data_IF_256808991696
#
_entry.id   IF_256808991696
#
_cell.length_a   1.000
_cell.length_b   1.000
_cell.length_c   1.000
_cell.angle_alpha   90.00
_cell.angle_beta   90.00
_cell.angle_gamma   90.00
#
_symmetry.space_group_name_H-M   'P 1'
#
loop_
_entity.id
_entity.type
_entity.pdbx_description
1 polymer ?
#
# COMPACT_ATOMS: atom_id res chain seq x y z
N UNK A 1 -8.41 -14.31 -31.21
CA UNK A 1 -7.80 -13.39 -31.47
C UNK A 1 -8.75 -12.10 -30.65
N UNK A 2 -7.17 -11.03 -30.38
CA UNK A 2 -8.01 -10.43 -30.02
C UNK A 2 -8.63 -9.81 -28.51
N UNK A 3 -7.87 -9.65 -27.97
CA UNK A 3 -7.89 -8.69 -25.89
C UNK A 3 -8.46 -7.57 -26.94
N UNK A 4 -9.20 -6.70 -26.40
CA UNK A 4 -9.43 -5.21 -25.62
C UNK A 4 -9.87 -5.06 -24.53
N UNK A 5 -9.62 -4.14 -23.73
CA UNK A 5 -9.34 -3.92 -22.01
C UNK A 5 -10.40 -2.37 -22.46
N UNK A 6 -11.64 -2.61 -21.83
CA UNK A 6 -12.01 -1.27 -21.08
C UNK A 6 -11.78 -1.05 -19.71
N UNK A 7 -10.35 0.12 -19.54
CA UNK A 7 -10.28 0.92 -18.79
C UNK A 7 -11.15 1.56 -18.83
N UNK A 8 -12.48 1.69 -17.89
CA UNK A 8 -13.23 3.14 -17.34
C UNK A 8 -12.54 3.67 -16.61
N UNK A 9 -12.66 5.03 -17.45
CA UNK A 9 -11.66 6.05 -16.54
C UNK A 9 -12.18 6.24 -14.98
N UNK A 10 -11.00 6.36 -14.27
CA UNK A 10 -10.52 6.63 -12.73
C UNK A 10 -10.45 8.39 -13.32
N UNK A 11 -11.16 8.56 -13.69
CA UNK A 11 -11.34 10.22 -13.73
C UNK A 11 -13.11 11.19 -13.07
N UNK A 12 -12.64 11.21 -11.85
CA UNK A 12 -13.72 11.97 -11.03
C UNK A 12 -14.09 11.71 -9.48
N UNK A 13 -12.45 11.97 -9.07
CA UNK A 13 -12.95 12.09 -7.38
C UNK A 13 -11.55 12.93 -6.92
N UNK A 14 -11.67 14.03 -8.06
CA UNK A 14 -10.57 15.54 -7.32
C UNK A 14 -11.80 16.36 -7.00
N UNK A 15 -12.84 16.00 -6.05
CA UNK A 15 -13.41 16.75 -5.28
C UNK A 15 -12.27 17.42 -3.95
N UNK A 16 -11.54 18.30 -4.58
CA UNK A 16 -10.78 19.13 -3.15
C UNK A 16 -11.97 19.71 -2.49
N UNK A 17 -11.49 19.31 -1.26
CA UNK A 17 -12.75 20.10 -0.20
C UNK A 17 -12.54 21.56 -0.03
N UNK A 18 -13.65 22.18 -1.23
CA UNK A 18 -13.57 23.57 -0.74
C UNK A 18 -13.67 23.87 0.61
N UNK A 19 -12.95 24.21 0.78
CA UNK A 19 -12.83 24.77 2.78
C UNK A 19 -13.44 26.07 2.36
N UNK A 20 -14.82 25.89 3.16
CA UNK A 20 -15.04 27.37 3.24
C UNK A 20 -14.98 28.26 3.94
N UNK A 21 -13.89 28.95 3.44
CA UNK A 21 -13.66 30.19 4.53
C UNK A 21 -15.26 31.31 5.04
N UNK A 22 -14.99 31.13 6.31
CA UNK A 22 -15.86 31.57 7.04
C UNK A 22 -15.40 33.09 7.13
N UNK A 23 -15.63 34.14 7.22
CA UNK A 23 -15.53 35.54 7.83
C UNK A 23 -15.50 35.44 9.48
N UNK A 24 -14.53 35.51 9.98
CA UNK A 24 -14.03 34.68 10.94
C UNK A 24 -12.47 36.48 11.60
N UNK A 25 -13.00 37.55 12.15
CA UNK A 25 -11.92 38.35 12.63
C UNK A 25 -11.12 37.59 13.68
N UNK A 26 -10.25 36.47 13.26
CA UNK A 26 -9.32 35.84 14.56
C UNK A 26 -8.21 36.82 14.40
N UNK A 27 -7.98 37.30 15.58
CA UNK A 27 -6.37 37.45 15.94
C UNK A 27 -5.08 37.13 15.42
N UNK A 28 -4.39 38.21 14.91
CA UNK A 28 -2.89 37.85 14.03
C UNK A 28 -2.18 36.41 14.76
N UNK A 29 -2.35 36.10 15.15
CA UNK A 29 -1.44 34.87 15.93
C UNK A 29 -1.19 33.50 15.09
N UNK A 30 -1.97 33.33 13.80
CA UNK A 30 -1.78 32.30 13.01
C UNK A 30 -0.95 32.51 11.84
N UNK A 31 0.32 33.12 11.88
CA UNK A 31 1.39 33.00 11.08
C UNK A 31 2.23 31.40 10.61
N UNK A 32 2.35 30.70 9.56
CA UNK A 32 2.91 29.67 9.31
C UNK A 32 4.53 30.16 9.44
N UNK A 33 5.00 29.71 11.23
CA UNK A 33 6.09 30.07 11.17
C UNK A 33 7.43 29.08 10.63
N UNK A 34 8.16 29.41 10.63
CA UNK A 34 9.56 28.66 9.63
C UNK A 34 9.51 27.36 10.11
N UNK A 35 9.50 27.14 11.79
CA UNK A 35 9.93 25.94 12.43
C UNK A 35 8.65 24.72 11.76
N UNK A 36 7.01 25.55 12.07
CA UNK A 36 6.11 24.54 11.56
C UNK A 36 6.77 24.38 10.09
N UNK A 37 6.36 25.44 9.04
CA UNK A 37 6.86 24.39 7.82
C UNK A 37 7.72 23.38 7.47
N UNK A 38 9.61 23.54 8.27
CA UNK A 38 10.05 22.68 8.01
C UNK A 38 9.35 21.00 8.72
N UNK A 39 8.91 21.78 9.98
CA UNK A 39 8.17 20.11 10.87
C UNK A 39 7.35 19.46 9.63
N UNK A 40 6.61 20.56 8.89
CA UNK A 40 5.67 20.03 8.09
C UNK A 40 6.49 19.10 6.83
N UNK A 41 7.16 19.47 6.60
CA UNK A 41 8.15 18.60 5.37
C UNK A 41 8.84 17.78 5.71
N UNK A 42 9.24 17.91 7.43
CA UNK A 42 9.68 16.48 7.71
C UNK A 42 8.68 15.35 7.83
N UNK A 43 7.87 15.27 8.40
CA UNK A 43 6.20 14.53 8.68
C UNK A 43 6.51 14.40 7.20
N UNK A 44 5.77 15.30 6.02
CA UNK A 44 5.86 14.33 4.97
C UNK A 44 6.81 13.75 4.04
N UNK A 45 7.97 13.77 4.32
CA UNK A 45 9.28 13.28 4.27
C UNK A 45 9.23 11.73 5.15
N UNK A 46 8.63 11.98 6.26
CA UNK A 46 8.60 10.87 6.92
C UNK A 46 7.25 9.74 6.34
N UNK A 47 5.88 10.29 6.23
CA UNK A 47 4.87 9.80 5.15
C UNK A 47 5.57 9.12 4.30
N UNK A 48 5.96 9.71 3.17
CA UNK A 48 6.31 9.33 1.79
C UNK A 48 7.48 7.88 1.74
N UNK A 49 8.29 7.93 2.96
CA UNK A 49 9.11 6.59 2.87
C UNK A 49 8.31 5.90 3.92
N UNK A 50 7.51 6.19 5.13
CA UNK A 50 6.13 5.02 5.40
C UNK A 50 5.66 4.12 4.31
N UNK A 51 4.82 5.16 3.40
CA UNK A 51 4.26 4.43 2.25
C UNK A 51 4.62 3.91 0.80
N UNK A 52 6.33 4.22 1.21
CA UNK A 52 7.21 3.30 0.24
C UNK A 52 7.36 1.86 0.91
N UNK A 53 7.02 1.91 2.29
CA UNK A 53 7.57 0.56 2.53
C UNK A 53 6.27 -0.06 2.72
N UNK A 54 4.94 0.07 2.43
CA UNK A 54 3.86 -0.38 2.31
C UNK A 54 3.50 -0.72 0.86
N UNK A 55 4.45 -0.39 0.37
CA UNK A 55 4.54 -0.73 -0.90
C UNK A 55 5.29 -1.85 -1.54
N UNK A 56 6.60 -2.09 -0.83
CA UNK A 56 6.90 -2.98 -0.85
C UNK A 56 6.22 -3.70 -0.24
N UNK A 57 6.17 -4.22 1.15
CA UNK A 57 5.25 -5.40 2.20
C UNK A 57 4.30 -5.67 1.25
N UNK A 58 3.34 -4.69 0.49
CA UNK A 58 2.33 -5.04 -0.24
C UNK A 58 2.73 -6.07 -1.74
N UNK A 59 3.67 -6.05 -2.32
CA UNK A 59 4.20 -6.42 -3.61
C UNK A 59 4.85 -7.61 -2.59
N UNK A 60 5.79 -7.77 -2.29
CA UNK A 60 6.14 -8.84 -1.55
C UNK A 60 4.70 -10.36 -1.21
N UNK A 61 3.72 -9.28 -0.38
CA UNK A 61 2.67 -10.66 -0.01
C UNK A 61 1.77 -10.69 -1.67
N UNK A 62 1.61 -10.10 -2.55
CA UNK A 62 0.74 -10.85 -3.71
C UNK A 62 2.08 -11.86 -4.32
N UNK A 63 3.36 -11.40 -4.93
CA UNK A 63 4.02 -12.40 -4.89
C UNK A 63 3.75 -13.42 -4.25
N UNK A 64 3.88 -13.73 -2.83
CA UNK A 64 3.41 -14.69 -2.19
C UNK A 64 2.68 -15.78 -1.95
N UNK A 65 1.41 -14.76 -2.41
CA UNK A 65 -0.05 -15.40 -2.87
C UNK A 65 -0.05 -15.89 -4.23
N UNK A 66 0.64 -15.27 -5.09
CA UNK A 66 0.53 -16.13 -6.32
C UNK A 66 1.26 -17.65 -6.37
N UNK A 67 2.51 -17.78 -5.02
CA UNK A 67 3.43 -18.53 -5.13
C UNK A 67 2.60 -19.70 -4.40
N UNK A 68 1.70 -19.47 -3.18
CA UNK A 68 0.70 -20.27 -2.78
C UNK A 68 -0.25 -21.00 -3.38
N UNK A 69 -1.02 -19.92 -4.38
CA UNK A 69 -1.72 -20.90 -5.57
C UNK A 69 -1.15 -21.30 -6.15
N UNK A 70 0.07 -21.16 -7.11
CA UNK A 70 1.06 -22.26 -7.98
C UNK A 70 0.85 -23.22 -7.05
N UNK A 71 1.66 -23.53 -5.92
CA UNK A 71 2.14 -24.41 -5.27
C UNK A 71 1.33 -25.63 -5.09
N UNK A 72 -0.43 -24.84 -4.80
CA UNK A 72 -1.44 -25.72 -4.32
C UNK A 72 -1.75 -26.53 -5.60
N UNK A 73 -1.86 -25.93 -7.32
CA UNK A 73 -2.36 -26.61 -8.00
C UNK A 73 -1.46 -27.52 -8.10
N UNK A 74 -0.16 -27.07 -8.06
CA UNK A 74 0.86 -28.04 -8.31
C UNK A 74 0.83 -29.92 -6.84
N UNK A 75 0.38 -29.32 -6.49
CA UNK A 75 -0.08 -30.45 -4.95
C UNK A 75 -1.33 -31.36 -5.43
N UNK A 76 -2.32 -30.21 -6.39
CA UNK A 76 -3.35 -31.08 -6.61
C UNK A 76 -2.97 -31.41 -7.37
N UNK A 77 -1.97 -31.55 -8.73
CA UNK A 77 -1.75 -32.21 -9.65
C UNK A 77 -1.38 -33.76 -9.80
N UNK A 78 -0.11 -33.42 -8.73
CA UNK A 78 0.65 -34.76 -7.91
C UNK A 78 -0.08 -35.74 -7.15
N UNK A 79 -0.43 -35.21 -5.96
CA UNK A 79 -2.02 -36.05 -5.37
C UNK A 79 -2.80 -36.84 -6.52
N UNK A 80 -3.63 -36.33 -7.49
CA UNK A 80 -4.20 -36.74 -8.39
C UNK A 80 -3.62 -37.96 -9.23
N UNK A 81 -2.58 -37.64 -9.75
CA UNK A 81 -0.86 -38.77 -10.23
C UNK A 81 -1.53 -39.92 -9.09
N UNK A 82 -0.42 -40.03 -8.22
CA UNK A 82 0.03 -40.18 -6.85
C UNK A 82 -1.39 -41.58 -6.34
N UNK A 83 -3.01 -41.01 -6.72
CA UNK A 83 -4.01 -41.41 -6.26
C UNK A 83 -4.45 -42.63 -7.75
N UNK A 84 -3.99 -41.95 -8.85
CA UNK A 84 -4.30 -43.17 -9.88
C UNK A 84 -3.08 -44.02 -10.10
N UNK A 85 -2.05 -44.26 -9.78
CA UNK A 85 -0.83 -45.01 -9.74
C UNK A 85 -1.13 -46.00 -8.49
N UNK A 86 -1.58 -45.64 -7.32
CA UNK A 86 -2.20 -46.49 -6.32
C UNK A 86 -3.28 -47.39 -6.49
N UNK A 87 -4.00 -47.25 -7.35
CA UNK A 87 -5.37 -47.87 -7.55
C UNK A 87 -5.08 -48.86 -8.96
N UNK A 88 -3.52 -49.15 -9.54
CA UNK A 88 -3.08 -50.00 -10.70
C UNK A 88 -2.57 -51.22 -9.29
N UNK A 89 -3.27 -52.34 -10.25
CA UNK A 89 -2.84 -53.81 -8.77
C UNK A 89 -1.49 -54.14 -9.06
N UNK A 90 -0.30 -53.77 -9.98
CA UNK A 90 1.01 -53.89 -10.09
C UNK A 90 1.72 -52.71 -9.01
N UNK A 91 1.87 -53.24 -8.05
CA UNK A 91 2.84 -52.07 -7.27
C UNK A 91 4.36 -53.05 -7.53
N UNK A 92 4.19 -52.73 -8.16
CA UNK A 92 6.35 -52.78 -8.36
C UNK A 92 6.76 -51.72 -7.61
N UNK A 93 7.96 -52.13 -6.94
CA UNK A 93 8.47 -50.96 -6.12
C UNK A 93 9.51 -50.16 -7.41
N UNK A 94 8.21 -49.43 -8.00
CA UNK A 94 9.67 -48.39 -8.97
C UNK A 94 10.06 -47.15 -8.16
N UNK A 95 11.04 -46.86 -8.45
CA UNK A 95 12.24 -45.80 -8.14
C UNK A 95 11.38 -44.71 -8.71
N UNK A 96 10.81 -45.03 -9.65
CA UNK A 96 10.04 -43.39 -10.03
C UNK A 96 9.08 -42.61 -9.34
N UNK A 97 8.42 -43.75 -9.11
CA UNK A 97 6.91 -43.66 -7.36
C UNK A 97 7.46 -43.58 -6.48
N UNK A 98 8.93 -43.68 -6.52
CA UNK A 98 8.80 -43.45 -4.37
C UNK A 98 9.78 -41.72 -5.02
N UNK A 99 10.39 -41.70 -6.32
CA UNK A 99 10.80 -40.30 -6.78
C UNK A 99 10.01 -39.28 -6.39
N UNK A 100 8.38 -39.54 -6.98
CA UNK A 100 7.46 -39.06 -7.55
C UNK A 100 6.64 -38.59 -5.83
N UNK A 101 6.98 -39.23 -5.08
CA UNK A 101 6.37 -38.96 -3.83
C UNK A 101 7.19 -38.09 -2.85
N UNK A 102 8.76 -38.54 -2.87
CA UNK A 102 9.87 -37.63 -2.12
C UNK A 102 9.35 -36.01 -2.76
N UNK A 103 9.29 -35.64 -4.20
CA UNK A 103 9.20 -34.48 -4.86
C UNK A 103 7.81 -33.99 -4.16
N UNK A 104 6.56 -34.90 -4.04
CA UNK A 104 5.43 -34.16 -3.50
C UNK A 104 5.35 -34.11 -1.89
N UNK A 105 6.35 -34.64 -1.31
CA UNK A 105 6.62 -34.30 0.34
C UNK A 105 7.41 -32.73 0.21
N UNK A 106 8.17 -32.78 -0.25
CA UNK A 106 8.87 -31.19 -0.52
C UNK A 106 8.13 -30.61 -1.25
N UNK A 107 7.10 -30.95 -2.25
CA UNK A 107 6.92 -29.32 -2.57
C UNK A 107 5.20 -29.04 -1.48
N UNK A 108 5.08 -30.01 -0.63
CA UNK A 108 4.20 -29.80 0.46
C UNK A 108 4.87 -28.90 1.49
N UNK A 109 6.13 -29.43 1.81
CA UNK A 109 6.68 -28.47 3.04
C UNK A 109 6.92 -27.09 2.16
N UNK A 110 7.53 -27.01 1.41
CA UNK A 110 7.64 -25.39 0.05
C UNK A 110 6.19 -25.02 0.09
N UNK A 111 5.00 -25.47 0.06
CA UNK A 111 4.48 -24.83 0.37
C UNK A 111 3.59 -24.50 1.65
N UNK A 112 3.63 -25.26 2.93
CA UNK A 112 3.43 -24.38 4.24
C UNK A 112 4.46 -23.40 4.70
N UNK A 113 5.55 -24.20 4.40
CA UNK A 113 6.85 -22.66 4.67
C UNK A 113 5.96 -21.37 3.73
N UNK A 114 5.81 -21.23 2.68
CA UNK A 114 5.45 -20.20 2.08
C UNK A 114 3.81 -19.43 2.68
N UNK A 115 2.92 -20.35 3.12
CA UNK A 115 1.92 -20.27 3.68
C UNK A 115 2.62 -19.02 4.86
N UNK A 116 3.41 -19.66 5.96
CA UNK A 116 3.23 -19.41 6.92
C UNK A 116 4.46 -17.89 6.74
N UNK A 117 5.58 -17.73 5.74
CA UNK A 117 5.93 -16.34 5.09
C UNK A 117 5.17 -15.39 4.77
N UNK A 118 4.14 -16.48 4.30
CA UNK A 118 3.09 -15.02 3.86
C UNK A 118 1.94 -14.58 4.89
N UNK A 119 2.01 -15.11 6.23
CA UNK A 119 1.28 -14.75 6.85
C UNK A 119 1.87 -14.05 7.71
N UNK A 120 3.73 -14.24 8.11
CA UNK A 120 4.38 -13.32 8.63
C UNK A 120 4.23 -11.90 7.83
N UNK A 121 4.56 -11.93 6.51
CA UNK A 121 4.55 -10.54 5.85
C UNK A 121 3.04 -9.83 5.97
N UNK A 122 1.81 -10.87 6.13
CA UNK A 122 0.69 -10.15 6.56
C UNK A 122 0.49 -9.19 7.48
N UNK A 123 1.12 -9.85 8.75
CA UNK A 123 1.43 -9.38 10.01
C UNK A 123 2.14 -8.15 9.90
N UNK A 124 3.00 -8.16 9.51
CA UNK A 124 4.14 -6.96 9.13
C UNK A 124 3.56 -5.62 8.49
N UNK A 125 2.33 -5.69 7.65
CA UNK A 125 1.83 -4.66 6.71
C UNK A 125 1.01 -4.48 7.55
N UNK A 126 0.42 -4.94 8.16
CA UNK A 126 -1.30 -4.70 9.11
C UNK A 126 -0.09 -3.38 10.35
N UNK A 127 0.90 -3.64 10.92
CA UNK A 127 1.62 -3.30 11.60
C UNK A 127 1.59 -2.16 10.81
N UNK A 128 2.46 -1.95 9.97
CA UNK A 128 3.34 -0.74 9.14
C UNK A 128 1.81 -0.11 8.94
N UNK A 129 0.64 -0.50 8.05
CA UNK A 129 -0.45 0.08 8.30
C UNK A 129 -1.30 0.72 9.33
N UNK A 130 -1.21 0.54 10.25
CA UNK A 130 -1.38 1.08 11.86
C UNK A 130 -0.66 2.36 12.27
N UNK A 131 0.87 2.30 11.76
CA UNK A 131 1.66 2.73 12.02
C UNK A 131 1.62 4.16 11.13
N UNK A 132 1.35 4.00 9.79
CA UNK A 132 1.03 4.88 9.15
C UNK A 132 0.08 5.88 9.39
N UNK A 133 -1.14 5.35 9.62
CA UNK A 133 -2.01 6.22 10.33
C UNK A 133 -1.49 6.72 11.19
N UNK A 134 -1.54 6.48 12.21
CA UNK A 134 -0.82 7.70 13.21
C UNK A 134 0.01 8.62 12.82
N UNK A 135 0.61 8.55 12.46
CA UNK A 135 1.61 9.34 11.26
C UNK A 135 0.99 10.07 10.37
N UNK A 136 0.21 10.01 9.31
CA UNK A 136 -1.04 10.80 8.38
C UNK A 136 -1.64 11.82 9.56
N UNK A 137 -2.18 10.68 10.60
CA UNK A 137 -3.59 11.83 11.69
C UNK A 137 -2.17 12.79 11.85
N UNK A 138 -1.08 12.49 13.03
CA UNK A 138 -0.53 13.48 13.46
C UNK A 138 -0.48 14.98 12.65
N UNK A 139 0.48 14.36 11.35
CA UNK A 139 0.25 15.09 10.01
C UNK A 139 -0.96 16.39 9.71
N UNK A 140 -2.17 15.71 9.55
CA UNK A 140 -3.19 16.40 9.18
C UNK A 140 -3.28 17.25 10.16
N UNK A 141 -3.47 16.95 11.62
CA UNK A 141 -3.27 17.86 12.59
C UNK A 141 -2.81 18.85 13.30
N UNK A 142 -1.41 18.66 12.48
CA UNK A 142 -0.15 19.41 12.63
C UNK A 142 -0.24 20.42 11.42
N UNK A 143 -0.19 20.19 10.43
CA UNK A 143 0.03 20.54 9.00
C UNK A 143 -1.44 21.11 8.15
N UNK A 144 -2.38 20.24 8.86
CA UNK A 144 -3.36 20.79 7.60
C UNK A 144 -4.74 21.95 8.30
N UNK A 145 -4.60 21.07 9.32
CA UNK A 145 -6.35 21.36 10.33
C UNK A 145 -6.25 23.26 11.15
N UNK A 146 -4.55 23.58 11.38
CA UNK A 146 -4.75 24.87 12.00
C UNK A 146 -4.15 25.87 10.83
N UNK A 147 -4.37 25.65 9.87
CA UNK A 147 -4.25 25.90 8.48
C UNK A 147 -5.19 27.43 7.54
N UNK A 148 -5.63 28.67 8.49
CA UNK A 148 -6.17 29.79 7.84
C UNK A 148 -4.70 30.76 7.26
N UNK A 149 -5.42 30.57 6.34
CA UNK A 149 -4.09 31.82 5.45
C UNK A 149 -4.91 33.20 5.65
N UNK A 150 -4.46 34.40 6.40
CA UNK A 150 -5.20 35.14 6.53
C UNK A 150 -5.25 36.11 5.19
N UNK A 151 -6.11 36.71 4.78
CA UNK A 151 -6.53 37.57 3.52
C UNK A 151 -5.23 38.42 3.56
N UNK A 152 -4.50 39.36 4.81
CA UNK A 152 -3.61 40.09 5.02
C UNK A 152 -2.08 39.59 4.67
N UNK A 153 -1.97 38.51 5.55
CA UNK A 153 -0.87 37.33 4.93
C UNK A 153 -0.31 37.05 3.46
N UNK A 154 -1.95 36.61 2.69
CA UNK A 154 -1.87 36.46 1.38
C UNK A 154 -1.66 38.18 0.71
N UNK A 155 -2.50 39.10 0.38
CA UNK A 155 -1.86 40.54 0.48
C UNK A 155 -0.50 41.11 0.43
N UNK A 156 0.29 40.42 1.44
CA UNK A 156 1.96 40.88 2.10
C UNK A 156 2.55 39.59 0.81
N UNK A 157 2.55 39.10 0.74
CA UNK A 157 3.58 37.66 0.10
C UNK A 157 3.26 37.86 -1.43
N UNK A 158 1.74 37.64 -2.16
CA UNK A 158 1.32 37.60 -3.02
C UNK A 158 1.10 39.48 -3.84
N UNK A 159 1.20 40.15 -3.20
CA UNK A 159 0.82 41.62 -4.16
C UNK A 159 2.15 42.04 -4.71
N UNK A 160 3.31 41.35 -4.15
CA UNK A 160 4.65 41.98 -4.99
C UNK A 160 5.18 40.81 -6.14
N UNK A 161 4.82 39.50 -5.74
CA UNK A 161 5.07 38.44 -6.81
C UNK A 161 4.17 37.24 -7.04
N UNK A 162 3.67 37.09 -8.43
CA UNK A 162 2.52 36.44 -8.88
C UNK A 162 3.33 35.20 -8.71
N UNK A 163 3.86 34.51 -7.55
CA UNK A 163 4.13 33.17 -7.18
C UNK A 163 3.03 31.60 -7.82
N UNK A 164 3.50 30.97 -8.19
CA UNK A 164 2.42 29.71 -8.35
C UNK A 164 1.64 29.07 -7.14
N UNK A 165 1.54 29.77 -6.10
CA UNK A 165 1.86 29.34 -4.93
C UNK A 165 0.44 30.20 -4.97
N UNK A 166 0.56 31.23 -4.62
CA UNK A 166 -0.77 32.62 -4.81
C UNK A 166 -1.68 31.87 -5.45
N UNK A 167 -1.39 31.49 -6.38
CA UNK A 167 -2.56 30.96 -7.44
C UNK A 167 -3.78 29.71 -6.85
N UNK A 168 -2.84 28.97 -5.69
CA UNK A 168 -3.66 28.33 -5.00
C UNK A 168 -4.64 28.46 -4.06
N UNK A 169 -4.98 29.69 -3.53
CA UNK A 169 -5.90 30.07 -2.70
C UNK A 169 -6.98 31.13 -3.34
N UNK A 170 -8.21 30.80 -2.67
CA UNK A 170 -8.88 31.79 -3.46
C UNK A 170 -9.70 32.24 -1.47
N UNK A 171 -10.11 33.50 -1.66
CA UNK A 171 -10.53 34.46 -0.47
C UNK A 171 -12.02 34.70 -1.50
#
# INVERSE_FOLDING_TARGET
MTRLHKIIGLCCLLSTPATQAGNIEISDNDYITRQLALSCIQSSKEMASERQQLRISEAEKVHLASKISYLQNEVTKRRKLIKSLDRQPVRQNNDNYNKLVIQFESLLEEHQQTIQLFEEKQHLFISQHKQFGEIEYHHNQHCLQKKQISQNLYREVCQNEKNSWCASFYF
#
